data_IF_089758655703
#
_entry.id   IF_089758655703
#
_cell.length_a   1.000
_cell.length_b   1.000
_cell.length_c   1.000
_cell.angle_alpha   90.00
_cell.angle_beta   90.00
_cell.angle_gamma   90.00
#
_symmetry.space_group_name_H-M   'P 1'
#
loop_
_entity.id
_entity.type
_entity.pdbx_description
1 polymer ?
#
# COMPACT_ATOMS: atom_id res chain seq x y z
N UNK A 1 13.01 36.73 3.86
CA UNK A 1 12.35 35.54 3.75
C UNK A 1 11.07 35.84 3.06
N UNK A 2 11.09 34.43 1.61
CA UNK A 2 9.78 34.99 0.99
C UNK A 2 8.56 34.18 1.27
N UNK A 3 8.81 33.01 2.14
CA UNK A 3 7.84 32.13 2.83
C UNK A 3 7.57 31.71 3.85
N UNK A 4 6.68 31.66 4.68
CA UNK A 4 6.73 31.05 6.16
C UNK A 4 7.09 29.74 6.36
N UNK A 5 6.85 29.03 5.29
CA UNK A 5 7.25 27.18 5.17
C UNK A 5 7.73 27.21 3.62
N UNK A 6 8.85 26.21 3.96
CA UNK A 6 9.90 25.38 3.18
C UNK A 6 9.17 23.88 3.19
N UNK A 7 8.09 23.61 1.94
CA UNK A 7 8.07 21.97 2.31
C UNK A 7 8.91 21.49 1.39
N UNK A 8 9.69 20.18 1.91
CA UNK A 8 10.33 19.30 0.85
C UNK A 8 9.54 17.80 0.95
N UNK A 9 9.19 17.66 -0.39
CA UNK A 9 8.37 16.58 -0.86
C UNK A 9 7.07 16.78 -1.36
N UNK A 10 6.67 16.34 -1.97
CA UNK A 10 5.09 16.62 -2.82
C UNK A 10 4.04 15.49 -2.53
N UNK A 11 4.15 14.86 -1.59
CA UNK A 11 3.99 13.42 -1.39
C UNK A 11 1.99 13.62 -0.72
N UNK A 12 1.62 13.14 -0.31
CA UNK A 12 0.37 13.25 0.37
C UNK A 12 0.27 13.71 1.35
N UNK A 13 1.85 13.76 2.61
CA UNK A 13 1.47 14.62 3.54
C UNK A 13 2.11 15.87 3.67
N UNK A 14 3.43 16.32 2.71
CA UNK A 14 3.78 17.37 2.18
C UNK A 14 2.11 18.29 1.47
N UNK A 15 1.92 17.64 0.72
CA UNK A 15 0.77 18.59 -0.10
C UNK A 15 -0.53 19.01 0.91
N UNK A 16 -0.22 18.11 2.44
CA UNK A 16 -1.83 17.75 3.53
C UNK A 16 -0.86 19.63 4.05
N UNK A 17 -0.23 19.53 4.01
CA UNK A 17 0.18 20.58 5.19
C UNK A 17 0.46 21.57 4.45
N UNK A 18 0.81 22.01 3.05
CA UNK A 18 0.80 22.96 2.35
C UNK A 18 -0.65 22.95 2.19
N UNK A 19 -1.62 22.84 1.84
CA UNK A 19 -2.75 23.15 1.70
C UNK A 19 -3.53 23.31 3.44
N UNK A 20 -3.00 23.33 4.07
CA UNK A 20 -3.63 23.57 5.31
C UNK A 20 -3.08 24.51 6.21
N UNK A 21 -1.93 24.86 5.41
CA UNK A 21 -0.81 25.95 6.05
C UNK A 21 -1.59 27.66 4.87
N UNK A 22 -1.45 26.83 3.89
CA UNK A 22 -2.22 27.64 2.77
C UNK A 22 -3.52 28.46 3.56
N UNK A 23 -4.34 27.90 3.70
CA UNK A 23 -5.67 28.08 4.66
C UNK A 23 -5.65 28.77 5.55
N UNK A 24 -4.65 28.42 6.31
CA UNK A 24 -4.10 29.40 7.41
C UNK A 24 -3.22 31.16 6.94
N UNK A 25 -3.62 30.89 5.79
CA UNK A 25 -2.99 32.56 5.26
C UNK A 25 -1.47 32.92 5.38
N UNK A 26 -1.06 31.18 5.51
CA UNK A 26 0.52 31.05 5.40
C UNK A 26 1.12 31.00 4.01
N UNK A 27 2.38 32.05 3.91
CA UNK A 27 3.30 31.75 2.24
C UNK A 27 3.73 30.54 2.20
N UNK A 28 3.48 29.68 1.40
CA UNK A 28 4.24 28.52 1.26
C UNK A 28 4.86 28.02 -0.33
N UNK A 29 6.03 27.30 -0.43
CA UNK A 29 7.08 27.01 -1.34
C UNK A 29 7.37 25.17 -0.86
N UNK A 30 6.74 24.43 -2.41
CA UNK A 30 6.77 22.90 -1.98
C UNK A 30 7.71 22.61 -2.69
N UNK A 31 8.85 21.70 -2.82
CA UNK A 31 9.49 21.03 -3.64
C UNK A 31 9.63 20.03 -3.74
N UNK A 32 9.97 18.97 -4.85
CA UNK A 32 10.27 17.57 -5.13
C UNK A 32 11.73 17.32 -5.44
N UNK A 33 11.73 16.24 -5.51
CA UNK A 33 13.21 16.00 -6.05
C UNK A 33 12.97 15.18 -7.81
N UNK A 34 11.62 14.76 -7.49
CA UNK A 34 11.22 14.41 -8.72
C UNK A 34 10.40 14.87 -9.89
N UNK A 35 10.03 14.47 -11.01
CA UNK A 35 9.50 15.61 -12.32
C UNK A 35 8.23 15.43 -11.99
N UNK A 36 7.44 15.03 -10.99
CA UNK A 36 6.23 14.69 -10.79
C UNK A 36 5.77 15.06 -8.84
N UNK A 37 4.87 15.37 -8.97
CA UNK A 37 4.03 15.43 -8.02
C UNK A 37 3.15 13.98 -7.18
N UNK A 38 3.17 14.20 -5.71
CA UNK A 38 2.17 12.82 -5.85
C UNK A 38 3.33 11.94 -4.82
N UNK A 39 4.54 12.09 -4.67
CA UNK A 39 5.43 11.16 -3.96
C UNK A 39 5.41 9.42 -4.26
N UNK A 40 5.09 8.68 -3.58
CA UNK A 40 5.02 7.05 -3.48
C UNK A 40 3.15 7.14 -3.65
N UNK A 41 2.28 7.61 -4.36
CA UNK A 41 1.34 7.42 -4.54
C UNK A 41 0.68 8.08 -6.08
N UNK A 42 2.20 8.01 -6.58
CA UNK A 42 1.84 9.21 -8.45
C UNK A 42 1.66 7.82 -9.25
N UNK A 43 0.64 8.26 -9.68
CA UNK A 43 -0.08 7.89 -11.09
C UNK A 43 -0.30 8.59 -12.37
N UNK A 44 0.21 7.79 -13.31
CA UNK A 44 0.13 7.97 -14.26
C UNK A 44 -0.97 7.45 -15.22
N UNK A 45 -1.44 7.84 -16.41
CA UNK A 45 -2.32 7.70 -17.34
C UNK A 45 -1.38 7.01 -18.12
N UNK A 46 -1.71 5.19 -18.33
CA UNK A 46 -1.64 4.89 -19.89
C UNK A 46 -2.39 3.73 -19.91
N UNK A 47 -2.30 3.65 -21.48
CA UNK A 47 -2.92 2.93 -21.99
C UNK A 47 -5.04 2.93 -21.52
N UNK A 48 -5.19 4.79 -20.98
CA UNK A 48 -6.03 5.06 -20.57
C UNK A 48 -6.34 4.63 -19.23
N UNK A 49 -5.61 3.91 -18.52
CA UNK A 49 -5.68 3.25 -17.35
C UNK A 49 -4.58 3.96 -16.39
N UNK A 50 -5.38 4.43 -14.89
CA UNK A 50 -4.24 5.36 -14.00
C UNK A 50 -3.28 3.87 -12.90
N UNK A 51 -1.91 3.80 -13.56
CA UNK A 51 -1.39 3.00 -13.43
C UNK A 51 -0.43 3.65 -11.81
N UNK A 52 -0.74 3.33 -10.59
CA UNK A 52 0.05 3.34 -9.17
C UNK A 52 1.22 2.97 -9.67
N UNK A 53 2.32 3.97 -10.17
CA UNK A 53 3.77 3.49 -10.19
C UNK A 53 5.05 2.62 -9.27
N UNK A 54 4.59 3.48 -7.91
CA UNK A 54 4.56 2.55 -6.60
C UNK A 54 4.20 1.56 -5.66
N UNK A 55 3.37 0.68 -6.48
CA UNK A 55 2.37 -0.13 -5.60
C UNK A 55 0.90 0.36 -5.67
N UNK A 56 0.16 -0.63 -5.16
CA UNK A 56 -1.26 -0.05 -5.26
C UNK A 56 -1.54 0.99 -3.78
N UNK A 57 -2.27 1.72 -3.93
CA UNK A 57 -2.88 2.63 -2.62
C UNK A 57 -3.70 2.54 -2.95
N UNK A 58 -4.85 2.12 -2.05
CA UNK A 58 -6.50 2.36 -1.63
C UNK A 58 -6.29 2.70 -0.37
N UNK A 59 -7.17 3.77 -0.66
CA UNK A 59 -7.49 4.95 0.41
C UNK A 59 -8.61 4.62 1.35
N UNK A 60 -8.25 4.24 2.76
CA UNK A 60 -9.15 3.84 3.54
C UNK A 60 -8.64 4.89 5.30
N UNK A 61 -10.21 4.78 5.68
CA UNK A 61 -10.47 5.85 7.04
C UNK A 61 -11.87 5.22 7.96
N UNK A 62 -11.37 5.22 9.08
CA UNK A 62 -12.60 5.54 10.60
C UNK A 62 -13.01 6.49 10.14
N UNK A 63 -12.23 7.47 9.84
CA UNK A 63 -12.43 9.14 10.84
C UNK A 63 -13.25 9.61 9.72
N UNK A 64 -14.24 10.73 10.11
CA UNK A 64 -15.23 10.95 8.98
C UNK A 64 -14.45 12.00 8.44
N UNK A 65 -13.91 12.65 9.39
CA UNK A 65 -13.56 14.31 9.43
C UNK A 65 -12.18 13.72 7.84
N UNK A 66 -11.29 13.00 8.07
CA UNK A 66 -10.63 12.87 7.16
C UNK A 66 -11.16 12.41 5.99
N UNK A 67 -12.40 11.54 5.84
CA UNK A 67 -12.98 11.22 4.54
C UNK A 67 -13.55 12.59 3.74
N UNK A 68 -14.26 13.40 4.54
CA UNK A 68 -14.76 14.45 4.04
C UNK A 68 -13.48 15.67 3.27
N UNK A 69 -12.34 15.63 3.96
CA UNK A 69 -11.31 16.28 3.65
C UNK A 69 -10.85 15.79 2.08
N UNK A 70 -10.50 14.80 1.80
CA UNK A 70 -9.74 14.14 0.71
C UNK A 70 -10.86 13.95 -0.04
N UNK A 71 -12.16 14.06 0.11
CA UNK A 71 -13.20 13.79 -1.30
C UNK A 71 -13.59 15.43 -1.22
N UNK A 72 -13.13 16.08 -0.53
CA UNK A 72 -13.12 17.77 -0.82
C UNK A 72 -12.78 17.98 -2.29
N UNK A 73 -11.60 17.38 -2.49
CA UNK A 73 -10.77 18.01 -3.98
C UNK A 73 -10.89 16.91 -5.05
N UNK A 74 -11.61 15.80 -4.61
CA UNK A 74 -12.07 15.18 -5.77
C UNK A 74 -12.81 13.87 -5.09
N UNK A 75 -13.54 12.98 -6.51
CA UNK A 75 -14.70 12.39 -6.16
C UNK A 75 -14.08 10.52 -5.84
N UNK A 76 -14.15 9.88 -4.90
CA UNK A 76 -13.53 8.50 -4.97
C UNK A 76 -14.67 7.63 -5.31
N UNK A 77 -14.50 6.38 -5.99
CA UNK A 77 -15.32 5.38 -6.48
C UNK A 77 -15.44 4.33 -5.40
N UNK A 78 -16.23 3.71 -5.59
CA UNK A 78 -17.09 2.37 -4.51
C UNK A 78 -16.02 1.30 -4.30
N UNK A 79 -14.61 1.20 -5.11
CA UNK A 79 -13.39 0.06 -4.60
C UNK A 79 -13.71 -0.53 -3.09
N UNK A 80 -13.61 -1.59 -3.34
CA UNK A 80 -13.55 -2.25 -2.06
C UNK A 80 -11.93 -3.32 -2.20
N UNK A 81 -11.51 -3.33 -1.65
CA UNK A 81 -10.39 -4.49 -1.03
C UNK A 81 -10.56 -5.04 -1.41
N UNK A 82 -10.51 -5.97 -1.93
CA UNK A 82 -10.82 -7.92 -1.90
C UNK A 82 -9.55 -8.31 -2.59
N UNK A 83 -8.25 -8.71 -1.91
CA UNK A 83 -7.32 -9.35 -2.71
C UNK A 83 -7.17 -10.89 -2.05
N UNK A 84 -6.72 -11.82 -3.49
CA UNK A 84 -6.74 -12.87 -3.39
C UNK A 84 -4.98 -13.79 -3.15
N UNK A 85 -5.14 -14.42 -2.47
CA UNK A 85 -3.88 -15.55 -2.55
C UNK A 85 -3.53 -16.52 -3.65
N UNK A 86 -2.54 -16.46 -4.08
CA UNK A 86 -1.99 -17.95 -5.09
C UNK A 86 -1.01 -18.68 -4.48
N UNK A 87 -1.13 -19.92 -3.94
CA UNK A 87 -0.63 -20.66 -3.13
C UNK A 87 -0.06 -21.96 -4.25
N UNK A 88 0.47 -21.46 -5.58
CA UNK A 88 0.92 -22.94 -6.43
C UNK A 88 -0.22 -23.44 -7.13
N UNK A 89 -1.22 -21.85 -7.56
CA UNK A 89 -2.47 -22.31 -7.92
C UNK A 89 -3.42 -22.38 -7.17
N UNK A 90 -3.50 -22.97 -6.10
CA UNK A 90 -4.91 -22.42 -5.42
C UNK A 90 -5.08 -21.27 -4.82
N UNK A 91 -6.45 -20.63 -5.04
CA UNK A 91 -6.93 -19.69 -4.83
C UNK A 91 -7.67 -19.53 -3.48
N UNK A 92 -7.13 -18.72 -2.83
CA UNK A 92 -7.49 -18.47 -1.88
C UNK A 92 -7.96 -16.74 -1.31
N UNK A 93 -9.18 -16.48 -0.54
CA UNK A 93 -10.16 -15.30 -0.41
C UNK A 93 -8.76 -14.72 1.00
N UNK A 94 -8.19 -12.99 0.63
CA UNK A 94 -8.04 -12.69 1.43
C UNK A 94 -8.93 -11.25 2.28
N UNK A 95 -9.08 -10.96 3.25
CA UNK A 95 -8.23 -11.56 4.65
C UNK A 95 -8.54 -13.21 4.63
N UNK A 96 -8.17 -13.67 5.46
CA UNK A 96 -8.24 -15.21 6.28
C UNK A 96 -9.75 -15.40 7.14
N UNK A 97 -10.59 -15.17 6.10
CA UNK A 97 -12.02 -15.42 6.13
C UNK A 97 -13.03 -16.87 6.14
N UNK A 98 -14.03 -17.25 5.79
CA UNK A 98 -15.05 -18.25 5.92
C UNK A 98 -14.53 -18.80 4.21
N UNK A 99 -14.77 -17.75 3.58
CA UNK A 99 -13.83 -18.12 2.07
C UNK A 99 -12.60 -19.26 1.86
N UNK A 100 -11.61 -18.46 2.78
CA UNK A 100 -10.37 -18.96 2.96
C UNK A 100 -10.03 -20.52 3.57
N UNK A 101 -11.23 -20.59 4.39
CA UNK A 101 -11.20 -21.98 5.89
C UNK A 101 -11.72 -23.21 4.75
N UNK A 102 -13.52 -22.32 3.99
CA UNK A 102 -14.34 -23.95 3.41
C UNK A 102 -13.23 -24.02 1.99
N UNK A 103 -12.49 -23.43 1.29
CA UNK A 103 -11.04 -24.11 0.30
C UNK A 103 -10.42 -24.68 1.08
N UNK A 104 -9.79 -24.35 2.40
CA UNK A 104 -8.88 -24.46 2.88
C UNK A 104 -9.04 -26.45 3.21
N UNK A 105 -10.38 -26.60 4.35
CA UNK A 105 -10.75 -27.46 5.00
C UNK A 105 -12.17 -28.28 4.86
N UNK A 106 -13.02 -27.53 4.09
CA UNK A 106 -13.81 -27.66 3.57
C UNK A 106 -15.08 -27.20 4.76
N UNK A 107 -14.95 -26.70 5.99
CA UNK A 107 -15.60 -26.71 6.78
C UNK A 107 -17.00 -25.37 5.78
N UNK A 108 -18.13 -25.31 6.91
CA UNK A 108 -18.84 -24.51 6.21
C UNK A 108 -19.49 -23.80 7.58
N UNK A 109 -19.19 -24.02 8.77
CA UNK A 109 -19.53 -23.08 10.25
C UNK A 109 -18.69 -22.44 10.19
N UNK A 110 -18.73 -21.05 11.21
CA UNK A 110 -17.69 -20.28 11.56
C UNK A 110 -16.97 -21.36 12.99
N UNK A 111 -17.96 -22.34 14.07
CA UNK A 111 -18.03 -23.38 14.40
C UNK A 111 -16.98 -23.84 14.34
N UNK A 112 -16.70 -25.18 13.64
CA UNK A 112 -16.05 -25.85 12.53
C UNK A 112 -14.80 -25.10 12.34
N UNK A 113 -14.65 -24.16 11.48
CA UNK A 113 -13.45 -23.45 11.28
C UNK A 113 -12.21 -22.69 12.35
N UNK A 114 -13.52 -22.37 13.47
CA UNK A 114 -12.76 -21.99 14.84
C UNK A 114 -12.09 -23.33 15.77
N UNK A 115 -12.71 -23.70 15.49
CA UNK A 115 -12.57 -25.53 16.17
C UNK A 115 -11.13 -25.75 15.55
N UNK A 116 -10.93 -26.15 14.09
CA UNK A 116 -9.64 -26.33 13.02
C UNK A 116 -8.76 -25.77 13.74
N UNK A 117 -8.59 -23.95 14.13
CA UNK A 117 -8.01 -23.16 14.13
C UNK A 117 -7.24 -23.66 15.14
N UNK A 118 -7.99 -23.38 16.66
CA UNK A 118 -7.70 -23.68 17.71
C UNK A 118 -7.17 -25.60 18.15
N UNK A 119 -7.41 -26.18 17.57
CA UNK A 119 -6.61 -27.50 17.69
C UNK A 119 -5.43 -27.36 16.63
N UNK A 120 -5.30 -26.40 15.74
CA UNK A 120 -3.74 -26.37 14.99
C UNK A 120 -2.92 -25.64 16.00
N UNK A 121 -3.30 -24.61 16.40
CA UNK A 121 -2.86 -23.62 17.25
C UNK A 121 -1.99 -24.20 18.60
N UNK A 122 -2.68 -25.47 19.20
CA UNK A 122 -2.11 -26.54 20.40
C UNK A 122 -0.33 -26.71 20.08
N UNK A 123 0.04 -26.32 18.94
CA UNK A 123 1.38 -26.97 18.67
C UNK A 123 2.63 -26.14 18.92
N UNK A 124 1.58 -25.29 19.27
CA UNK A 124 2.77 -24.29 20.08
C UNK A 124 2.38 -24.45 21.45
N UNK A 125 3.10 -24.64 22.35
CA UNK A 125 3.30 -24.41 23.53
C UNK A 125 4.09 -23.45 24.32
N UNK A 126 3.69 -22.64 25.34
CA UNK A 126 4.43 -21.53 25.72
C UNK A 126 4.53 -20.33 25.12
N UNK A 127 5.67 -19.10 25.11
CA UNK A 127 5.63 -18.12 24.49
C UNK A 127 6.21 -18.35 23.08
N UNK A 128 5.89 -18.30 22.04
CA UNK A 128 6.47 -18.18 20.78
C UNK A 128 7.72 -17.36 20.26
N UNK A 129 8.76 -18.14 19.98
CA UNK A 129 10.50 -18.09 20.18
C UNK A 129 10.37 -16.89 18.77
N UNK A 130 10.00 -17.45 17.53
CA UNK A 130 10.43 -16.75 16.36
C UNK A 130 9.06 -16.49 15.69
N UNK A 131 8.79 -16.05 14.60
CA UNK A 131 7.96 -15.84 13.83
C UNK A 131 7.14 -16.75 13.07
N UNK A 132 7.71 -17.68 12.91
CA UNK A 132 6.75 -19.12 12.56
C UNK A 132 6.17 -19.84 13.73
N UNK A 133 6.77 -19.91 14.96
CA UNK A 133 5.95 -20.06 16.08
C UNK A 133 4.68 -18.88 16.59
N UNK A 134 5.20 -17.49 16.34
CA UNK A 134 4.09 -16.83 16.55
C UNK A 134 3.11 -16.90 15.91
N UNK A 135 3.39 -16.80 14.39
CA UNK A 135 2.44 -16.96 13.25
C UNK A 135 1.36 -18.60 13.54
N UNK A 136 1.88 -19.41 13.83
CA UNK A 136 1.49 -20.50 13.89
C UNK A 136 0.33 -20.58 15.51
N UNK A 137 0.78 -19.80 16.43
CA UNK A 137 0.01 -19.77 17.52
C UNK A 137 -1.06 -18.45 17.60
N UNK A 138 -1.09 -17.93 16.20
CA UNK A 138 -2.42 -17.11 16.10
C UNK A 138 -3.80 -17.57 14.96
N UNK A 139 -2.50 -18.41 14.04
CA UNK A 139 -3.98 -18.76 13.01
C UNK A 139 -3.59 -19.91 12.53
N UNK A 140 -2.59 -21.19 13.30
CA UNK A 140 -2.32 -22.64 12.88
C UNK A 140 -1.65 -22.89 11.79
N UNK A 141 -1.51 -24.32 11.73
CA UNK A 141 0.03 -25.00 10.88
C UNK A 141 -0.55 -24.50 9.42
N UNK A 142 -1.38 -24.52 8.77
CA UNK A 142 -2.11 -24.76 7.34
C UNK A 142 -2.28 -23.41 7.13
N UNK A 143 -2.82 -22.36 7.29
CA UNK A 143 -2.92 -20.66 7.21
C UNK A 143 -1.35 -20.74 7.15
N UNK A 144 -0.80 -20.83 8.12
CA UNK A 144 0.78 -20.60 8.23
C UNK A 144 1.87 -21.16 6.84
N UNK A 145 1.75 -22.01 6.44
CA UNK A 145 2.33 -22.80 5.65
C UNK A 145 2.02 -22.47 4.13
N UNK A 146 0.62 -21.94 3.75
CA UNK A 146 0.36 -21.74 2.46
C UNK A 146 0.19 -20.15 2.37
N UNK A 147 -0.47 -19.75 3.49
CA UNK A 147 -0.69 -18.40 3.19
C UNK A 147 0.12 -16.74 3.81
N UNK A 148 1.17 -17.83 4.79
CA UNK A 148 2.37 -16.53 5.13
C UNK A 148 3.30 -16.60 5.25
N UNK A 149 3.86 -18.09 5.26
CA UNK A 149 5.46 -18.09 5.47
C UNK A 149 6.35 -17.76 3.94
N UNK A 150 5.83 -18.12 2.74
CA UNK A 150 6.06 -17.60 1.80
C UNK A 150 6.62 -16.73 1.15
N UNK A 151 5.26 -16.31 1.33
CA UNK A 151 5.07 -14.34 1.50
C UNK A 151 6.16 -13.87 2.43
N UNK A 152 6.68 -14.20 3.46
CA UNK A 152 6.90 -13.49 4.50
C UNK A 152 8.87 -13.78 4.31
N UNK A 153 8.96 -14.82 4.11
CA UNK A 153 10.77 -15.25 4.09
C UNK A 153 10.93 -14.54 2.12
N UNK A 154 10.09 -14.29 1.34
CA UNK A 154 10.72 -13.78 -0.07
C UNK A 154 10.53 -12.08 0.81
N UNK A 155 9.91 -11.39 1.88
CA UNK A 155 9.95 -9.76 1.42
C UNK A 155 10.93 -9.89 2.56
N UNK A 156 11.48 -10.41 3.25
CA UNK A 156 12.49 -10.40 4.75
C UNK A 156 13.82 -10.90 3.90
N UNK A 157 13.35 -11.79 2.73
CA UNK A 157 15.01 -12.66 2.16
C UNK A 157 15.58 -13.70 3.36
N UNK A 158 14.86 -14.20 4.37
CA UNK A 158 15.42 -14.75 5.88
C UNK A 158 14.15 -16.11 6.08
N UNK A 159 14.09 -17.11 6.62
CA UNK A 159 13.62 -18.21 7.00
C UNK A 159 12.67 -17.39 8.33
N UNK A 160 11.38 -17.73 8.21
CA UNK A 160 10.71 -17.46 9.50
C UNK A 160 11.35 -17.86 10.72
N UNK A 161 11.82 -18.77 10.66
CA UNK A 161 12.48 -19.42 12.30
C UNK A 161 13.49 -18.28 12.45
N UNK A 162 14.39 -17.46 11.56
CA UNK A 162 15.57 -16.64 12.19
C UNK A 162 14.61 -14.89 12.18
N UNK A 163 13.66 -15.27 12.23
CA UNK A 163 12.69 -13.51 12.04
C UNK A 163 12.21 -13.53 13.55
N UNK A 164 12.53 -12.55 14.26
CA UNK A 164 11.55 -12.33 15.80
C UNK A 164 10.06 -12.29 15.63
N UNK A 165 9.65 -12.84 16.77
CA UNK A 165 8.13 -12.97 16.84
C UNK A 165 7.45 -11.39 16.71
N UNK A 166 8.18 -10.48 17.01
CA UNK A 166 7.21 -9.25 17.20
C UNK A 166 6.90 -8.92 15.93
N UNK A 167 7.72 -9.12 14.47
CA UNK A 167 7.30 -9.22 13.10
C UNK A 167 5.72 -9.02 13.09
N UNK A 168 5.24 -10.01 13.36
CA UNK A 168 3.93 -10.34 13.35
C UNK A 168 3.01 -10.25 14.90
N UNK A 169 2.74 -9.53 14.82
CA UNK A 169 1.78 -9.33 16.49
C UNK A 169 0.30 -9.58 16.17
N UNK A 170 -0.18 -9.63 15.17
CA UNK A 170 -1.86 -10.13 14.89
C UNK A 170 -1.84 -10.67 13.22
N UNK A 171 -2.83 -11.62 13.36
CA UNK A 171 -3.11 -12.25 12.00
C UNK A 171 -4.62 -11.83 11.81
N UNK A 172 -5.25 -11.00 11.22
CA UNK A 172 -6.76 -10.89 11.43
C UNK A 172 -7.61 -12.59 10.89
N UNK A 173 -8.21 -13.06 11.73
CA UNK A 173 -8.66 -14.30 11.60
C UNK A 173 -10.21 -13.39 11.40
N UNK A 174 -11.30 -14.09 10.59
CA UNK A 174 -12.67 -13.36 10.72
C UNK A 174 -13.28 -14.85 10.24
N UNK A 175 -14.43 -14.89 11.18
CA UNK A 175 -15.15 -15.88 11.02
C UNK A 175 -16.59 -15.35 10.29
N UNK A 176 -16.50 -14.57 8.96
CA UNK A 176 -17.57 -14.33 8.33
C UNK A 176 -17.62 -14.36 6.93
N UNK A 177 -18.27 -14.24 5.82
CA UNK A 177 -18.05 -14.40 4.74
C UNK A 177 -17.96 -12.96 4.39
N UNK A 178 -16.67 -11.84 4.83
CA UNK A 178 -16.33 -10.70 4.19
C UNK A 178 -15.16 -10.90 3.59
N UNK A 179 -15.13 -10.49 2.16
CA UNK A 179 -13.93 -10.35 1.58
C UNK A 179 -13.11 -8.65 1.83
N UNK A 180 -14.18 -8.03 2.31
CA UNK A 180 -13.24 -6.86 2.55
C UNK A 180 -12.05 -7.05 3.38
N UNK A 181 -10.78 -6.29 2.43
CA UNK A 181 -9.73 -6.69 2.97
C UNK A 181 -9.48 -5.63 4.46
N UNK A 182 -10.18 -4.05 4.06
CA UNK A 182 -10.19 -3.13 5.24
C UNK A 182 -11.36 -3.21 6.19
N UNK A 183 -10.74 -3.00 7.43
CA UNK A 183 -12.57 -2.71 8.67
C UNK A 183 -12.52 -0.94 8.85
N UNK A 184 -12.45 -0.33 7.53
CA UNK A 184 -12.74 0.63 7.64
C UNK A 184 -14.03 1.36 7.32
N UNK A 185 -14.84 2.19 7.63
CA UNK A 185 -16.33 2.54 7.26
C UNK A 185 -16.07 3.70 5.59
N UNK A 186 -15.10 3.89 5.63
CA UNK A 186 -15.08 4.68 4.14
C UNK A 186 -13.58 3.83 3.37
N UNK A 187 -13.63 3.89 2.44
CA UNK A 187 -12.60 2.97 1.35
C UNK A 187 -12.94 3.57 -0.10
N UNK A 188 -11.70 3.84 -0.62
CA UNK A 188 -12.10 4.29 -2.21
C UNK A 188 -10.94 4.45 -2.96
N UNK A 189 -10.73 4.69 -4.31
CA UNK A 189 -9.86 5.37 -4.90
C UNK A 189 -10.49 6.49 -5.68
N UNK A 190 -9.38 7.70 -5.83
CA UNK A 190 -9.73 8.93 -6.09
C UNK A 190 -9.52 8.69 -7.71
N UNK A 191 -11.25 9.34 -8.08
CA UNK A 191 -11.07 9.12 -9.55
C UNK A 191 -10.09 9.78 -10.62
N UNK A 192 -9.67 9.33 -11.10
CA UNK A 192 -8.72 10.22 -11.99
C UNK A 192 -7.14 9.91 -11.48
N UNK A 193 -7.31 9.10 -10.56
CA UNK A 193 -5.89 8.74 -10.01
C UNK A 193 -5.81 9.96 -8.62
N UNK A 194 -4.59 9.26 -8.00
CA UNK A 194 -3.90 9.71 -6.74
C UNK A 194 -2.82 11.45 -7.08
N UNK A 195 -2.06 11.32 -8.29
CA UNK A 195 -1.78 12.77 -9.05
C UNK A 195 -2.59 13.71 -8.79
N UNK A 196 -4.33 13.25 -9.52
CA UNK A 196 -5.25 14.47 -9.80
C UNK A 196 -5.75 15.39 -8.00
N UNK A 197 -5.27 14.49 -7.18
CA UNK A 197 -6.18 14.85 -5.73
C UNK A 197 -4.67 15.37 -5.34
N UNK A 198 -3.75 14.94 -5.34
CA UNK A 198 -2.32 16.07 -4.88
C UNK A 198 -2.13 17.75 -6.29
N UNK A 199 -2.30 17.48 -7.03
CA UNK A 199 -2.49 18.70 -7.87
C UNK A 199 -3.24 19.39 -7.30
N UNK A 200 -4.77 19.01 -6.88
CA UNK A 200 -6.17 19.75 -6.43
C UNK A 200 -5.60 20.23 -4.86
N UNK A 201 -5.29 19.39 -3.98
CA UNK A 201 -4.10 19.84 -3.23
C UNK A 201 -3.75 20.78 -2.95
N UNK A 202 -3.01 21.03 -3.79
CA UNK A 202 -1.17 21.91 -3.91
C UNK A 202 -1.94 23.10 -5.27
N UNK A 203 -3.31 23.51 -5.87
CA UNK A 203 -3.82 24.49 -6.47
C UNK A 203 -3.45 25.97 -5.66
N UNK A 204 -2.82 26.55 -6.45
CA UNK A 204 -2.16 28.01 -6.23
C UNK A 204 -1.57 27.88 -5.22
N UNK A 205 -0.46 27.12 -5.11
CA UNK A 205 0.74 26.83 -4.26
C UNK A 205 1.65 26.84 -5.19
N UNK A 206 3.05 27.51 -4.75
CA UNK A 206 3.89 27.28 -5.53
C UNK A 206 4.97 26.27 -5.47
N UNK A 207 5.28 25.11 -6.27
CA UNK A 207 5.47 23.68 -6.43
C UNK A 207 6.97 24.24 -7.39
N UNK A 208 8.41 23.41 -7.01
CA UNK A 208 8.99 23.84 -7.88
C UNK A 208 9.67 21.54 -7.90
N UNK A 209 9.64 21.05 -8.78
CA UNK A 209 10.01 20.20 -9.65
C UNK A 209 11.29 19.92 -9.97
N UNK A 210 12.25 18.76 -9.73
CA UNK A 210 13.58 18.39 -10.25
C UNK A 210 14.34 19.22 -9.32
N UNK A 211 14.17 19.42 -7.81
CA UNK A 211 14.57 20.18 -6.44
C UNK A 211 15.62 19.21 -5.70
N UNK A 212 16.58 18.81 -5.54
CA UNK A 212 16.78 18.10 -4.63
C UNK A 212 17.52 19.16 -3.18
N UNK A 213 16.55 19.20 -2.21
CA UNK A 213 16.98 19.69 -1.04
C UNK A 213 18.22 19.37 -0.37
N UNK A 214 18.29 18.05 -0.58
CA UNK A 214 20.00 17.74 0.38
C UNK A 214 21.23 18.62 -0.39
N UNK A 215 21.21 18.50 -1.82
CA UNK A 215 21.85 19.56 -2.63
C UNK A 215 22.11 20.76 -2.27
N UNK A 216 21.34 21.07 -1.87
CA UNK A 216 21.07 22.69 -2.28
C UNK A 216 20.04 23.24 -0.75
N UNK A 217 20.49 22.69 0.14
CA UNK A 217 20.37 22.73 1.56
C UNK A 217 20.26 24.38 1.92
N UNK A 218 21.52 24.70 1.98
CA UNK A 218 21.74 26.27 2.34
C UNK A 218 21.47 27.42 2.07
N UNK A 219 21.09 27.23 0.31
CA UNK A 219 19.95 28.01 -0.68
C UNK A 219 18.66 28.04 0.17
N UNK A 220 18.56 26.89 -0.25
CA UNK A 220 16.72 26.78 0.03
C UNK A 220 16.44 27.02 1.17
N UNK A 221 17.29 26.62 2.20
CA UNK A 221 16.95 27.37 4.09
C UNK A 221 16.53 28.67 3.99
N UNK A 222 17.52 29.70 3.64
CA UNK A 222 17.17 31.26 3.19
C UNK A 222 15.69 31.80 2.64
N UNK A 223 15.02 30.57 1.69
CA UNK A 223 13.93 30.62 1.33
C UNK A 223 12.86 31.26 2.55
N UNK A 224 12.64 30.34 3.41
CA UNK A 224 11.60 30.33 4.31
C UNK A 224 11.90 30.66 5.72
N UNK A 225 10.90 30.56 6.28
CA UNK A 225 10.82 30.79 7.85
C UNK A 225 11.38 29.34 8.76
N UNK A 226 10.55 28.73 8.07
CA UNK A 226 10.88 27.13 8.17
C UNK A 226 10.86 26.27 7.29
N UNK A 227 11.50 24.92 7.60
CA UNK A 227 11.27 24.22 6.99
C UNK A 227 10.73 22.59 7.37
N UNK A 228 10.20 21.90 6.45
CA UNK A 228 9.30 20.44 6.46
C UNK A 228 9.34 19.57 5.68
N UNK A 229 10.91 19.04 6.36
CA UNK A 229 11.27 17.72 5.63
C UNK A 229 10.61 16.51 5.71
N UNK A 230 9.85 15.75 4.64
CA UNK A 230 9.31 14.61 4.69
C UNK A 230 10.17 13.57 3.87
N UNK A 231 11.12 13.95 3.50
CA UNK A 231 12.63 13.14 3.10
C UNK A 231 12.90 11.68 4.19
N UNK A 232 14.00 11.44 3.69
CA UNK A 232 14.77 10.23 4.63
C UNK A 232 15.02 10.28 6.29
N UNK A 233 15.03 10.71 7.11
CA UNK A 233 15.34 11.66 8.44
C UNK A 233 16.96 11.49 8.74
N UNK A 234 17.54 9.89 8.44
CA UNK A 234 19.05 10.11 8.46
C UNK A 234 19.81 10.43 7.30
N UNK A 235 19.50 10.65 5.93
CA UNK A 235 20.11 11.44 5.24
C UNK A 235 19.45 13.00 5.16
N UNK A 236 18.68 13.41 6.46
CA UNK A 236 18.60 14.56 6.71
C UNK A 236 19.67 15.13 7.15
N UNK A 237 20.14 14.11 8.17
CA UNK A 237 21.31 14.71 9.42
C UNK A 237 22.56 13.67 8.56
N UNK A 238 23.08 13.64 7.48
CA UNK A 238 24.31 13.29 6.63
C UNK A 238 24.62 11.98 7.21
N UNK A 239 23.78 11.32 7.65
CA UNK A 239 23.96 9.45 8.37
C UNK A 239 24.51 9.56 9.30
N UNK A 240 24.48 10.95 10.31
CA UNK A 240 25.67 11.06 11.46
C UNK A 240 25.27 9.76 12.67
N UNK A 241 24.44 9.60 12.64
CA UNK A 241 24.06 8.46 13.84
C UNK A 241 23.93 7.12 13.24
N UNK A 242 24.19 6.58 11.66
CA UNK A 242 24.36 5.77 10.99
C UNK A 242 22.97 5.58 9.87
N UNK A 243 22.90 4.51 9.03
CA UNK A 243 21.69 4.22 7.87
C UNK A 243 20.61 3.41 8.74
N UNK A 244 19.45 3.99 8.89
CA UNK A 244 18.44 3.26 8.90
C UNK A 244 18.39 2.03 8.09
N UNK A 245 17.93 0.74 8.48
CA UNK A 245 17.72 -0.13 7.60
C UNK A 245 16.33 -0.23 7.31
N UNK A 246 16.27 -1.10 6.03
CA UNK A 246 14.65 -0.74 5.39
C UNK A 246 14.77 -1.91 4.02
N UNK A 247 14.06 -2.59 3.74
CA UNK A 247 13.74 -3.14 2.54
C UNK A 247 13.38 -2.75 1.47
N UNK A 248 14.37 -3.18 0.11
CA UNK A 248 13.25 -2.35 -0.79
C UNK A 248 12.74 -2.92 -1.85
N UNK A 249 12.25 -2.59 -2.61
CA UNK A 249 11.12 -3.46 -3.60
C UNK A 249 10.98 -3.06 -4.51
N UNK A 250 10.89 -3.66 -5.64
CA UNK A 250 11.32 -3.41 -7.28
C UNK A 250 10.02 -3.59 -7.79
N UNK A 251 9.96 -2.71 -8.84
CA UNK A 251 8.56 -2.39 -9.48
C UNK A 251 9.05 -3.29 -10.97
N UNK A 252 7.77 -3.99 -11.77
CA UNK A 252 8.06 -4.16 -12.80
C UNK A 252 6.75 -3.81 -13.82
N UNK A 253 6.78 -2.85 -14.70
CA UNK A 253 5.69 -2.76 -15.38
C UNK A 253 5.12 -3.58 -16.59
N UNK A 254 4.22 -4.38 -17.06
CA UNK A 254 3.84 -4.86 -18.50
C UNK A 254 2.61 -4.34 -18.66
N UNK A 255 2.19 -3.89 -20.27
CA UNK A 255 0.97 -3.78 -20.76
C UNK A 255 0.83 -4.99 -21.75
N UNK A 256 -0.26 -5.31 -21.73
CA UNK A 256 -0.58 -6.67 -21.96
C UNK A 256 -1.74 -6.36 -22.90
N UNK A 257 -1.66 -6.64 -24.26
CA UNK A 257 -2.98 -6.44 -25.41
C UNK A 257 -4.06 -7.46 -25.22
N UNK A 258 -4.64 -7.19 -23.95
CA UNK A 258 -5.80 -8.18 -23.40
C UNK A 258 -6.62 -7.24 -22.66
N UNK A 259 -8.12 -7.54 -22.20
CA UNK A 259 -8.55 -7.17 -21.50
C UNK A 259 -8.67 -7.45 -20.26
N UNK A 260 -8.27 -8.42 -19.87
CA UNK A 260 -8.69 -9.29 -18.69
C UNK A 260 -6.59 -10.46 -18.49
N UNK A 261 -6.16 -10.05 -16.92
CA UNK A 261 -5.34 -10.82 -16.65
C UNK A 261 -5.58 -11.92 -15.60
N UNK A 262 -6.04 -11.23 -14.77
CA UNK A 262 -5.94 -12.24 -13.12
C UNK A 262 -7.41 -11.92 -12.55
N UNK A 263 -8.14 -10.62 -13.19
CA UNK A 263 -9.56 -10.65 -12.83
C UNK A 263 -10.00 -10.19 -11.68
N UNK A 264 -9.02 -9.76 -10.81
CA UNK A 264 -9.04 -8.77 -9.58
C UNK A 264 -7.65 -7.73 -9.24
N UNK A 265 -8.03 -6.84 -9.13
CA UNK A 265 -6.84 -5.53 -8.71
C UNK A 265 -5.56 -6.04 -7.93
N UNK A 266 -5.55 -6.59 -7.28
CA UNK A 266 -4.70 -7.70 -6.67
C UNK A 266 -4.55 -9.04 -6.19
N UNK A 267 -3.50 -10.17 -6.92
CA UNK A 267 -3.49 -11.59 -6.07
C UNK A 267 -1.51 -11.34 -5.61
N UNK A 268 -1.78 -11.96 -4.64
CA UNK A 268 -0.83 -12.15 -3.48
C UNK A 268 -0.10 -13.42 -4.28
N UNK A 269 1.25 -13.57 -4.02
CA UNK A 269 1.87 -15.04 -4.51
C UNK A 269 2.41 -15.16 -3.09
N UNK A 270 1.75 -16.36 -2.43
CA UNK A 270 2.36 -16.73 -1.40
C UNK A 270 3.27 -17.98 -1.11
N UNK A 271 3.46 -18.65 -1.99
CA UNK A 271 4.47 -19.35 -2.03
C UNK A 271 5.81 -18.86 -2.37
N UNK A 272 6.86 -19.56 -1.96
CA UNK A 272 8.49 -19.13 -2.28
C UNK A 272 9.14 -18.96 -2.96
N UNK A 273 8.70 -19.84 -3.94
CA UNK A 273 9.57 -20.46 -5.84
C UNK A 273 9.00 -19.17 -6.62
N UNK A 274 7.85 -18.19 -6.42
CA UNK A 274 7.63 -17.14 -7.43
C UNK A 274 8.21 -15.84 -6.98
N UNK A 275 8.93 -15.38 -7.74
CA UNK A 275 9.96 -14.52 -7.72
C UNK A 275 9.33 -13.22 -6.72
N UNK A 276 7.80 -13.13 -7.23
CA UNK A 276 7.28 -12.06 -6.94
C UNK A 276 6.10 -12.04 -5.85
N UNK A 277 5.75 -11.15 -4.71
CA UNK A 277 5.04 -11.24 -3.84
C UNK A 277 3.88 -10.70 -3.86
N UNK A 278 3.31 -10.38 -5.67
CA UNK A 278 2.07 -9.61 -5.58
C UNK A 278 1.96 -9.38 -7.31
N UNK A 279 1.26 -9.46 -7.71
CA UNK A 279 0.74 -8.62 -9.04
C UNK A 279 -0.35 -7.95 -9.18
N UNK A 280 -0.28 -6.57 -9.15
CA UNK A 280 -1.46 -5.96 -8.83
C UNK A 280 -1.85 -5.78 -10.71
N UNK A 281 -2.94 -5.76 -11.00
CA UNK A 281 -4.27 -5.16 -12.62
C UNK A 281 -4.90 -4.07 -11.85
N UNK A 282 -4.11 -2.78 -12.53
CA UNK A 282 -4.27 -1.42 -12.41
C UNK A 282 -5.94 -1.24 -12.67
N UNK A 283 -6.31 -1.94 -14.01
CA UNK A 283 -7.73 -1.29 -14.56
C UNK A 283 -8.60 -1.68 -13.47
N UNK A 284 -8.70 -2.66 -12.94
CA UNK A 284 -9.58 -3.24 -11.33
C UNK A 284 -9.73 -2.30 -10.59
N UNK A 285 -9.06 -1.53 -10.18
CA UNK A 285 -9.09 -0.34 -9.01
C UNK A 285 -10.16 0.49 -9.69
N UNK A 286 -10.37 0.74 -11.35
CA UNK A 286 -11.58 1.68 -11.77
C UNK A 286 -12.83 0.52 -12.79
N UNK A 287 -12.57 -0.69 -11.98
CA UNK A 287 -13.87 -1.57 -12.69
C UNK A 287 -13.77 -1.70 -14.12
N UNK A 288 -12.52 -1.69 -15.21
CA UNK A 288 -12.11 -2.05 -16.09
C UNK A 288 -13.10 -0.66 -16.65
N UNK A 289 -13.04 0.18 -16.68
CA UNK A 289 -13.82 0.99 -17.93
C UNK A 289 -13.24 2.31 -17.83
N UNK A 290 -13.28 3.38 -19.09
CA UNK A 290 -12.63 4.19 -18.91
C UNK A 290 -13.73 5.43 -18.27
N UNK A 291 -13.35 6.89 -18.37
CA UNK A 291 -14.21 7.83 -17.88
C UNK A 291 -15.34 8.31 -18.82
N UNK A 292 -15.69 7.21 -19.76
CA UNK A 292 -16.87 7.25 -20.88
C UNK A 292 -17.90 5.94 -20.12
N UNK A 293 -16.96 5.16 -19.49
CA UNK A 293 -17.80 3.69 -19.10
C UNK A 293 -17.76 2.80 -20.22
N UNK A 294 -16.54 2.81 -20.72
CA UNK A 294 -16.74 1.80 -22.17
C UNK A 294 -15.07 1.11 -21.15
N UNK A 295 -15.73 -0.41 -21.86
CA UNK A 295 -14.51 -1.52 -21.58
C UNK A 295 -13.31 -1.06 -21.96
N UNK A 296 -12.13 -1.03 -21.46
CA UNK A 296 -10.99 -0.96 -21.67
C UNK A 296 -10.10 -2.27 -22.02
N UNK A 297 -9.40 -2.34 -23.60
CA UNK A 297 -9.06 -3.16 -24.16
C UNK A 297 -7.91 -3.83 -23.46
N UNK A 298 -6.97 -3.45 -23.18
CA UNK A 298 -5.61 -3.35 -22.73
C UNK A 298 -5.74 -3.70 -21.03
N UNK A 299 -4.86 -4.27 -20.65
CA UNK A 299 -4.31 -4.39 -19.05
C UNK A 299 -2.90 -3.77 -18.86
N UNK A 300 -3.03 -3.09 -17.74
CA UNK A 300 -1.42 -2.38 -17.18
C UNK A 300 -1.12 -3.74 -15.91
N UNK A 301 -0.22 -4.15 -15.50
CA UNK A 301 0.76 -5.35 -14.84
C UNK A 301 1.50 -4.29 -14.06
N UNK A 302 1.37 -4.47 -12.83
CA UNK A 302 2.86 -4.47 -11.92
C UNK A 302 3.21 -5.66 -11.16
N UNK A 303 4.18 -5.88 -11.04
CA UNK A 303 4.67 -7.19 -10.57
C UNK A 303 5.98 -6.26 -9.25
N UNK A 304 5.46 -6.88 -7.88
CA UNK A 304 6.23 -6.13 -7.16
C UNK A 304 7.19 -7.31 -6.33
N UNK A 305 8.25 -7.26 -6.30
CA UNK A 305 9.78 -8.42 -5.87
C UNK A 305 10.49 -7.53 -5.10
N UNK A 306 10.73 -8.15 -3.81
CA UNK A 306 11.73 -7.55 -3.12
C UNK A 306 12.81 -8.04 -3.70
N UNK A 307 13.99 -6.79 -3.22
CA UNK A 307 15.32 -6.64 -3.54
C UNK A 307 16.35 -6.63 -2.37
#
# INVERSE_FOLDING_TARGET
>A
MKYTYLIVGSGLYGATIAQQAKKAGKSVLVIDKRPNVGGNIYTEKVEGINVHKYGAHIFHTNNKEVWDYVTSFVDFNRFTNSPVANYKGELYSMPFNMYTFNKMWGVVTPEEAAAKIEEQKKEITGEPKNLEEQAISLVGRDIYEKLVKGYTEKQWGRDCKDLPAFIIKRLPVRLTFDNNYFNALYQGIPIGGYTKLIEKMLEGIEVRLNVDYLENKEELDKLAEKVIYTGPIDAYFDYKLGTLEYRSVRFENEILDKPNFQGNAAVNYTDRETPWTRIIEHKWFEFGKDSEGNDIPKTCLLYTSPS
#
